data_IF_260845760545
#
_entry.id   IF_260845760545
#
_cell.length_a   1.000
_cell.length_b   1.000
_cell.length_c   1.000
_cell.angle_alpha   90.00
_cell.angle_beta   90.00
_cell.angle_gamma   90.00
#
_symmetry.space_group_name_H-M   'P 1'
#
loop_
_entity.id
_entity.type
_entity.pdbx_description
1 polymer ?
#
# COMPACT_ATOMS: atom_id res chain seq x y z
N UNK A 1 -5.10 4.07 -17.47
CA UNK A 1 -4.41 4.79 -16.73
C UNK A 1 -4.34 4.54 -15.68
N UNK A 2 -3.06 4.97 -15.04
CA UNK A 2 -2.28 4.99 -13.91
C UNK A 2 -2.13 6.63 -13.14
N UNK A 3 -2.46 5.42 -11.93
CA UNK A 3 -2.63 6.90 -10.84
C UNK A 3 -1.49 7.05 -10.17
N UNK A 4 -0.57 8.28 -9.55
CA UNK A 4 0.65 8.30 -9.26
C UNK A 4 0.19 8.82 -8.11
N UNK A 5 0.20 7.75 -7.23
CA UNK A 5 0.38 8.48 -5.59
C UNK A 5 1.76 8.52 -5.04
N UNK A 6 1.86 10.32 -4.60
CA UNK A 6 3.41 10.08 -3.25
C UNK A 6 2.98 10.19 -2.16
N UNK A 7 3.36 9.04 -1.97
CA UNK A 7 3.65 8.87 -0.47
C UNK A 7 5.07 8.56 0.36
N UNK A 8 5.88 9.09 -0.55
CA UNK A 8 7.33 9.63 0.13
C UNK A 8 7.19 10.48 0.89
N UNK A 9 7.87 10.81 1.90
CA UNK A 9 8.31 12.10 2.71
C UNK A 9 8.32 11.69 4.31
N UNK A 10 8.99 12.42 4.88
CA UNK A 10 8.97 12.65 6.32
C UNK A 10 7.61 12.72 7.00
N UNK A 11 7.17 11.78 8.05
CA UNK A 11 5.60 12.15 8.47
C UNK A 11 5.88 12.86 9.37
N UNK A 12 4.54 13.90 9.13
CA UNK A 12 4.74 14.98 10.39
C UNK A 12 4.05 14.46 11.43
N UNK A 13 5.01 14.49 12.55
CA UNK A 13 4.31 13.91 13.61
C UNK A 13 3.17 13.89 14.01
N UNK A 14 2.19 13.80 13.90
CA UNK A 14 0.62 13.72 14.36
C UNK A 14 0.06 13.74 15.49
N UNK A 15 0.62 12.38 15.21
CA UNK A 15 -0.09 11.42 16.37
C UNK A 15 1.25 10.50 16.72
N UNK A 16 1.14 9.55 17.84
CA UNK A 16 1.58 8.45 18.48
C UNK A 16 2.04 7.42 17.17
N UNK A 17 0.76 7.05 16.67
CA UNK A 17 0.79 6.30 15.47
C UNK A 17 1.57 6.72 14.25
N UNK A 18 2.03 7.82 13.86
CA UNK A 18 2.86 8.77 12.91
C UNK A 18 4.41 8.04 13.34
N UNK A 19 4.40 8.47 14.42
CA UNK A 19 5.90 8.08 14.60
C UNK A 19 6.64 6.59 14.26
N UNK A 20 5.58 5.61 14.02
CA UNK A 20 5.55 4.27 13.92
C UNK A 20 5.24 3.43 12.22
N UNK A 21 4.52 4.58 11.96
CA UNK A 21 4.33 4.30 10.21
C UNK A 21 4.33 5.48 9.55
N UNK A 22 4.59 5.35 8.54
CA UNK A 22 4.35 6.50 7.11
C UNK A 22 2.95 6.88 7.27
N UNK A 23 2.63 8.45 6.92
CA UNK A 23 1.11 8.27 7.24
C UNK A 23 0.06 8.07 6.27
N UNK A 24 0.31 7.74 5.01
CA UNK A 24 -0.54 6.85 4.19
C UNK A 24 -0.77 5.67 4.78
N UNK A 25 -0.10 4.93 6.12
CA UNK A 25 -0.57 3.65 6.07
C UNK A 25 -1.34 3.74 7.95
N UNK A 26 -1.19 5.19 8.12
CA UNK A 26 -2.75 4.99 9.80
C UNK A 26 -3.88 4.39 9.03
N UNK A 27 -4.00 3.62 9.87
CA UNK A 27 -5.62 3.28 9.39
C UNK A 27 -6.43 3.80 10.26
N UNK A 28 -7.87 3.89 9.15
CA UNK A 28 -8.96 4.12 9.39
C UNK A 28 -10.27 2.94 9.24
N UNK A 29 -10.75 2.82 10.66
CA UNK A 29 -11.69 1.22 10.43
C UNK A 29 -10.95 0.22 9.73
N UNK A 30 -10.01 0.22 9.99
CA UNK A 30 -8.93 -1.05 9.68
C UNK A 30 -8.26 -1.12 8.73
N UNK A 31 -8.33 0.01 7.68
CA UNK A 31 -7.85 -0.04 6.38
C UNK A 31 -6.88 1.27 6.47
N UNK A 32 -5.90 1.29 5.47
CA UNK A 32 -5.06 2.81 5.67
C UNK A 32 -5.47 3.72 5.18
N UNK A 33 -5.08 4.54 5.06
CA UNK A 33 -5.55 6.17 4.59
C UNK A 33 -5.54 5.81 3.08
N UNK A 34 -4.10 5.06 2.93
CA UNK A 34 -3.64 5.18 1.15
C UNK A 34 -4.89 4.08 0.55
N UNK A 35 -5.19 2.75 1.49
CA UNK A 35 -6.13 2.38 0.88
C UNK A 35 -7.35 2.90 0.64
N UNK A 36 -8.07 3.72 1.65
CA UNK A 36 -9.30 4.57 1.14
C UNK A 36 -9.31 5.30 -0.16
N UNK A 37 -7.91 6.17 -0.06
CA UNK A 37 -7.81 7.18 -1.46
C UNK A 37 -7.31 6.27 -2.64
N UNK A 38 -7.13 5.20 -2.49
CA UNK A 38 -7.38 3.95 -3.65
C UNK A 38 -8.81 4.26 -4.02
N UNK A 39 -9.48 3.46 -3.10
CA UNK A 39 -11.07 2.91 -3.15
C UNK A 39 -11.47 4.44 -3.99
N UNK A 40 -10.97 5.87 -3.44
CA UNK A 40 -11.63 6.77 -4.39
C UNK A 40 -11.21 6.93 -5.42
N UNK A 41 -10.07 6.68 -6.25
CA UNK A 41 -10.16 6.83 -7.60
C UNK A 41 -10.94 5.35 -8.26
N UNK A 42 -10.69 4.14 -7.84
CA UNK A 42 -11.13 2.69 -8.38
C UNK A 42 -12.71 3.38 -8.45
N UNK A 43 -13.52 3.84 -7.87
CA UNK A 43 -15.03 4.09 -7.98
C UNK A 43 -15.05 4.65 -9.13
N UNK A 44 -14.00 5.49 -10.01
CA UNK A 44 -14.00 6.56 -11.04
C UNK A 44 -13.47 5.77 -12.19
N UNK A 45 -13.51 4.19 -11.96
CA UNK A 45 -12.46 3.30 -13.09
C UNK A 45 -11.13 3.35 -12.84
N UNK A 46 -10.69 3.75 -11.98
CA UNK A 46 -8.78 3.81 -12.26
C UNK A 46 -8.49 2.39 -11.17
N UNK A 47 -8.04 1.42 -11.42
CA UNK A 47 -7.36 0.40 -11.52
C UNK A 47 -5.55 -0.08 -11.52
N UNK A 48 -5.48 0.98 -11.74
CA UNK A 48 -3.76 0.59 -11.62
C UNK A 48 -3.11 1.95 -10.93
N UNK A 49 -2.35 1.78 -9.96
CA UNK A 49 -1.67 2.62 -9.40
C UNK A 49 0.11 2.46 -8.92
N UNK A 50 0.64 4.04 -9.05
CA UNK A 50 2.00 3.72 -9.33
C UNK A 50 2.12 4.57 -7.85
N UNK A 51 2.74 3.96 -6.47
CA UNK A 51 3.04 4.69 -5.53
C UNK A 51 4.65 5.06 -5.30
N UNK A 52 4.74 6.30 -4.96
CA UNK A 52 6.14 6.95 -4.88
C UNK A 52 6.62 6.61 -3.35
N UNK A 53 7.05 5.96 -2.76
CA UNK A 53 7.23 5.64 -1.53
C UNK A 53 9.12 5.80 -1.14
N UNK A 54 9.14 5.86 -0.31
CA UNK A 54 10.33 6.79 0.59
C UNK A 54 10.80 6.55 1.89
N UNK A 55 10.15 7.02 3.14
CA UNK A 55 10.26 6.51 4.17
C UNK A 55 9.42 5.48 4.77
N UNK A 56 10.09 4.60 5.39
CA UNK A 56 9.53 3.66 5.72
C UNK A 56 8.66 2.40 4.52
N UNK A 57 8.89 2.80 3.29
CA UNK A 57 8.39 1.92 2.18
C UNK A 57 8.23 0.96 2.59
N UNK A 58 8.79 -0.25 3.27
CA UNK A 58 9.11 -1.44 3.63
C UNK A 58 7.46 -1.67 4.32
N UNK A 59 6.88 -0.74 5.21
CA UNK A 59 5.48 -0.83 5.74
C UNK A 59 4.20 -0.56 4.27
N UNK A 60 4.50 -0.50 3.48
CA UNK A 60 3.27 0.14 2.63
C UNK A 60 3.60 -1.50 1.79
N UNK A 61 4.84 -1.94 1.03
CA UNK A 61 4.84 -2.82 0.45
C UNK A 61 4.66 -4.44 1.29
N UNK A 62 4.97 -4.29 2.45
CA UNK A 62 4.10 -5.05 3.22
C UNK A 62 2.84 -5.33 3.40
N UNK A 63 2.22 -4.58 3.41
CA UNK A 63 0.72 -4.25 3.70
C UNK A 63 -0.21 -5.20 2.44
N UNK A 64 0.56 -4.66 1.20
CA UNK A 64 0.20 -5.16 -0.10
C UNK A 64 0.24 -6.62 -0.17
N UNK A 65 1.71 -6.97 0.45
CA UNK A 65 2.17 -8.18 0.25
C UNK A 65 1.11 -9.53 1.02
N UNK A 66 0.60 -8.53 2.17
CA UNK A 66 -0.41 -9.46 2.94
C UNK A 66 -1.54 -9.12 3.00
N UNK A 67 -2.29 -8.22 1.79
CA UNK A 67 -3.61 -7.63 1.83
C UNK A 67 -4.63 -9.21 1.67
N UNK A 68 -4.31 -9.87 0.94
CA UNK A 68 -5.33 -11.18 0.87
C UNK A 68 -5.40 -11.94 2.40
N UNK A 69 -4.65 -11.70 3.39
CA UNK A 69 -4.43 -12.18 4.60
C UNK A 69 -4.95 -11.51 5.51
N UNK A 70 -5.65 -9.72 5.14
CA UNK A 70 -6.13 -8.97 5.78
C UNK A 70 -7.58 -8.71 5.55
N UNK A 71 -7.86 -9.37 4.27
CA UNK A 71 -9.32 -9.48 3.59
C UNK A 71 -9.77 -10.92 3.26
N UNK A 72 -9.24 -11.72 3.50
CA UNK A 72 -10.05 -13.12 3.25
C UNK A 72 -9.87 -13.74 4.50
N UNK A 73 -10.98 -15.08 4.65
CA UNK A 73 -10.67 -16.64 5.37
C UNK A 73 -9.68 -17.02 5.08
N UNK A 74 -9.05 -17.25 6.26
CA UNK A 74 -7.71 -17.89 5.71
C UNK A 74 -7.74 -19.87 6.77
N UNK A 75 -7.76 -20.33 6.07
CA UNK A 75 -7.15 -21.97 6.29
C UNK A 75 -5.56 -21.90 6.37
N UNK A 76 -4.85 -22.26 7.25
CA UNK A 76 -3.07 -22.64 7.67
C UNK A 76 -3.63 -24.06 8.17
N UNK A 77 -2.82 -25.16 7.08
CA UNK A 77 -2.84 -26.20 7.34
C UNK A 77 -1.29 -26.56 7.25
N UNK A 78 -0.55 -27.32 8.89
CA UNK A 78 0.01 -27.53 9.11
C UNK A 78 0.26 -29.07 9.06
N UNK A 79 -1.00 -29.76 8.77
CA UNK A 79 -1.18 -31.14 8.90
C UNK A 79 0.08 -31.51 7.16
N UNK A 80 -0.05 -30.71 6.49
CA UNK A 80 0.17 -31.52 5.24
C UNK A 80 1.48 -30.47 4.58
N UNK A 81 2.20 -29.90 5.75
CA UNK A 81 3.61 -29.17 5.24
C UNK A 81 3.07 -27.69 4.94
N UNK A 82 2.49 -26.98 5.66
CA UNK A 82 2.41 -25.04 5.67
C UNK A 82 1.77 -25.01 4.59
N UNK A 83 0.44 -25.30 4.29
CA UNK A 83 -0.35 -25.08 3.05
C UNK A 83 -1.44 -23.59 3.38
N UNK A 84 -1.61 -22.56 2.75
CA UNK A 84 -2.40 -21.35 2.91
C UNK A 84 -3.15 -21.75 1.88
N UNK A 85 -4.75 -21.80 2.57
CA UNK A 85 -5.89 -22.08 1.84
C UNK A 85 -6.53 -20.87 1.54
N UNK A 86 -7.02 -19.77 0.58
CA UNK A 86 -7.95 -18.74 1.06
C UNK A 86 -9.14 -18.75 0.21
N UNK A 87 -9.71 -18.72 1.40
CA UNK A 87 -11.47 -18.59 1.01
C UNK A 87 -11.88 -17.64 0.88
N UNK A 88 -12.87 -17.25 -0.08
CA UNK A 88 -13.58 -15.67 0.13
C UNK A 88 -13.11 -14.69 0.29
N UNK A 89 -12.13 -14.64 -1.30
CA UNK A 89 -11.37 -13.28 -1.64
C UNK A 89 -12.29 -12.01 -1.49
N UNK A 90 -11.76 -11.10 -0.87
CA UNK A 90 -12.53 -9.47 -1.40
C UNK A 90 -11.02 -8.71 -1.28
N UNK A 91 -10.34 -9.00 -2.35
CA UNK A 91 -9.94 -8.58 -2.80
C UNK A 91 -9.75 -7.84 -4.06
N UNK A 92 -9.35 -6.50 -3.96
CA UNK A 92 -9.16 -5.62 -5.31
C UNK A 92 -8.89 -4.85 -6.13
N UNK A 93 -9.23 -5.98 -7.29
CA UNK A 93 -8.52 -5.63 -8.55
C UNK A 93 -7.76 -4.92 -8.97
N UNK A 94 -6.63 -4.49 -8.43
CA UNK A 94 -5.97 -3.09 -8.20
C UNK A 94 -4.43 -3.86 -8.73
N UNK A 95 -4.00 -3.22 -9.83
CA UNK A 95 -2.75 -3.47 -10.22
C UNK A 95 -1.45 -2.45 -9.37
N UNK A 96 -0.75 -2.45 -8.72
CA UNK A 96 0.07 -1.90 -7.40
C UNK A 96 1.48 -1.93 -7.79
N UNK A 97 2.18 -1.18 -8.01
CA UNK A 97 3.41 -0.62 -7.77
C UNK A 97 3.98 0.41 -6.97
N UNK A 98 5.25 -0.10 -6.36
CA UNK A 98 5.76 0.44 -5.13
C UNK A 98 6.91 0.96 -5.39
N UNK A 99 7.45 1.82 -5.92
CA UNK A 99 8.26 2.17 -5.74
C UNK A 99 9.51 3.49 -5.25
N UNK A 100 10.52 2.95 -4.90
CA UNK A 100 11.68 3.73 -4.24
C UNK A 100 11.89 4.55 -4.68
N UNK A 101 11.47 5.83 -4.41
CA UNK A 101 12.20 7.01 -5.14
C UNK A 101 13.52 7.69 -3.90
N UNK A 102 13.37 7.14 -3.10
CA UNK A 102 14.62 8.07 -1.90
C UNK A 102 13.96 8.60 -0.77
N UNK A 103 14.39 9.10 0.02
CA UNK A 103 13.78 10.20 1.09
C UNK A 103 14.07 11.36 0.52
N UNK A 104 15.17 11.83 0.26
CA UNK A 104 15.37 12.92 -0.37
C UNK A 104 15.08 13.43 -1.52
N UNK A 105 14.75 13.07 -2.62
CA UNK A 105 14.40 12.88 -3.75
C UNK A 105 12.92 13.72 -3.49
N UNK A 106 13.28 14.84 -4.29
CA UNK A 106 12.22 15.55 -4.61
C UNK A 106 10.68 14.88 -5.48
N UNK A 107 9.53 15.89 -5.25
CA UNK A 107 8.37 15.61 -6.31
C UNK A 107 8.79 15.43 -7.61
N UNK A 108 9.76 16.08 -7.95
CA UNK A 108 10.28 16.25 -9.24
C UNK A 108 10.56 14.76 -9.48
N UNK A 109 11.65 14.86 -8.98
CA UNK A 109 12.86 13.51 -9.10
C UNK A 109 12.22 12.45 -9.18
N UNK A 110 11.41 12.33 -8.02
CA UNK A 110 9.82 11.41 -8.35
C UNK A 110 9.49 10.84 -9.22
N UNK A 111 8.69 11.43 -9.72
CA UNK A 111 8.11 11.68 -11.18
C UNK A 111 8.44 11.30 -12.32
N UNK A 112 10.13 11.92 -12.03
CA UNK A 112 10.61 11.24 -12.95
C UNK A 112 10.88 9.77 -13.22
N UNK A 113 11.44 9.61 -12.24
CA UNK A 113 11.97 8.17 -12.23
C UNK A 113 10.84 6.77 -12.57
N UNK A 114 9.68 7.57 -12.44
CA UNK A 114 8.90 6.49 -13.10
C UNK A 114 8.71 6.31 -14.64
N UNK A 115 8.91 7.42 -14.53
CA UNK A 115 8.96 8.12 -16.51
C UNK A 115 9.73 6.69 -16.96
N UNK A 116 10.65 6.69 -16.36
CA UNK A 116 11.97 5.78 -16.63
C UNK A 116 11.83 4.30 -16.48
#
# INVERSE_FOLDING_TARGET
MKVVILAGGFGTRISEESAYKPKPMIEIGGMPILWHLMKVYAYYGFNEFIICAGYKQHVIKEWFSDYFLHTSDITFDFTNGNEIIVHHKHIEPWKVTVIDTGLETMTGGRIKRIRN
#
